data_IF_452829846664
#
_entry.id   IF_452829846664
#
_cell.length_a   1.000
_cell.length_b   1.000
_cell.length_c   1.000
_cell.angle_alpha   90.00
_cell.angle_beta   90.00
_cell.angle_gamma   90.00
#
_symmetry.space_group_name_H-M   'P 1'
#
loop_
_entity.id
_entity.type
_entity.pdbx_description
1 polymer ?
#
# COMPACT_ATOMS: atom_id res chain seq x y z
N UNK A 1 -7.57 7.81 -39.68
CA UNK A 1 -6.95 6.47 -39.01
C UNK A 1 -7.45 6.81 -37.50
N UNK A 2 -7.77 5.98 -36.79
CA UNK A 2 -8.37 5.75 -35.58
C UNK A 2 -7.37 5.08 -35.03
N UNK A 3 -6.33 5.39 -34.40
CA UNK A 3 -5.11 4.58 -33.36
C UNK A 3 -5.81 3.63 -32.44
N UNK A 4 -5.10 2.75 -31.78
CA UNK A 4 -5.87 1.46 -31.05
C UNK A 4 -6.08 2.32 -30.39
N UNK A 5 -7.66 2.37 -29.78
CA UNK A 5 -8.20 2.84 -28.83
C UNK A 5 -7.56 1.75 -27.39
N UNK A 6 -6.25 2.36 -26.46
CA UNK A 6 -6.12 1.78 -25.51
C UNK A 6 -6.70 1.64 -24.50
N UNK A 7 -7.48 0.50 -23.89
CA UNK A 7 -8.40 0.60 -22.75
C UNK A 7 -8.04 1.05 -21.56
N UNK A 8 -8.32 2.11 -20.49
CA UNK A 8 -8.00 2.20 -19.26
C UNK A 8 -8.00 1.22 -18.25
N UNK A 9 -6.63 1.69 -17.42
CA UNK A 9 -6.54 0.21 -16.35
C UNK A 9 -7.07 0.54 -15.23
N UNK A 10 -8.04 -0.15 -14.86
CA UNK A 10 -8.05 0.17 -13.14
C UNK A 10 -6.71 -0.19 -12.14
N UNK A 11 -6.74 0.64 -11.58
CA UNK A 11 -5.53 0.75 -10.67
C UNK A 11 -5.69 0.71 -9.18
N UNK A 12 -6.05 -0.95 -8.19
CA UNK A 12 -6.26 -0.23 -6.73
C UNK A 12 -5.19 -0.13 -6.10
N UNK A 13 -4.93 1.35 -5.48
CA UNK A 13 -4.06 1.60 -4.34
C UNK A 13 -4.68 1.58 -2.75
N UNK A 14 -3.73 1.14 -2.39
CA UNK A 14 -3.97 0.07 -1.10
C UNK A 14 -2.50 0.79 0.22
N UNK A 15 -1.48 0.98 -0.40
CA UNK A 15 -0.35 1.56 -0.05
C UNK A 15 -0.62 2.80 0.41
N UNK A 16 1.08 3.06 -0.05
CA UNK A 16 1.67 4.76 -0.17
C UNK A 16 0.64 5.15 -0.95
N UNK A 17 1.13 4.63 -1.70
CA UNK A 17 0.27 4.92 -3.19
C UNK A 17 -1.24 5.75 -3.45
N UNK A 18 -1.65 5.77 -1.83
CA UNK A 18 -3.13 6.56 -1.38
C UNK A 18 -2.48 8.03 -1.79
N UNK A 19 -1.36 8.40 -1.03
CA UNK A 19 -1.01 9.61 -1.13
C UNK A 19 0.41 9.92 -1.18
N UNK A 20 0.87 9.60 -2.63
CA UNK A 20 1.82 9.80 -2.94
C UNK A 20 2.62 11.39 -2.68
N UNK A 21 1.83 12.45 -2.76
CA UNK A 21 2.65 13.56 -2.18
C UNK A 21 2.96 13.84 -0.93
N UNK A 22 2.65 12.84 0.24
CA UNK A 22 3.07 12.64 1.43
C UNK A 22 4.30 11.50 1.57
N UNK A 23 4.81 11.17 0.43
CA UNK A 23 5.88 10.60 0.49
C UNK A 23 7.36 11.50 -0.41
N UNK A 24 7.22 12.28 0.19
CA UNK A 24 8.74 13.52 0.15
C UNK A 24 9.26 12.97 -0.48
N UNK A 25 10.60 13.12 -0.05
CA UNK A 25 11.95 12.86 -0.70
C UNK A 25 11.79 11.21 -0.85
N UNK A 26 11.45 10.29 -0.71
CA UNK A 26 11.57 9.05 -1.06
C UNK A 26 11.12 8.88 -2.42
N UNK A 27 10.38 10.01 -3.56
CA UNK A 27 9.63 9.91 -4.88
C UNK A 27 10.69 10.88 -5.43
N UNK A 28 11.67 11.14 -4.69
CA UNK A 28 12.92 12.10 -5.24
C UNK A 28 13.87 11.11 -6.89
N UNK A 29 13.39 11.83 -8.19
CA UNK A 29 13.98 11.54 -8.88
C UNK A 29 13.29 10.40 -9.71
N UNK A 30 11.74 9.89 -8.96
CA UNK A 30 10.37 9.58 -9.65
C UNK A 30 9.39 10.33 -9.85
N UNK A 31 9.08 10.61 -11.18
CA UNK A 31 7.67 11.50 -11.31
C UNK A 31 6.51 10.63 -11.59
N UNK A 32 5.85 10.12 -10.76
CA UNK A 32 4.44 10.00 -11.08
C UNK A 32 3.29 10.44 -11.87
N UNK A 33 2.78 9.92 -12.94
CA UNK A 33 1.43 11.04 -13.78
C UNK A 33 0.83 11.55 -13.19
N UNK A 34 -0.08 12.29 -13.30
CA UNK A 34 -1.32 12.78 -12.19
C UNK A 34 -2.48 11.99 -12.76
N UNK A 35 -2.02 11.92 -11.01
CA UNK A 35 -3.55 11.19 -10.38
C UNK A 35 -4.82 11.27 -10.38
N UNK A 36 -5.56 10.70 -11.12
CA UNK A 36 -6.95 11.37 -11.04
C UNK A 36 -7.33 10.45 -9.44
N UNK A 37 -8.55 11.16 -9.08
CA UNK A 37 -9.01 11.46 -7.65
C UNK A 37 -9.53 9.86 -6.99
N UNK A 38 -10.30 9.27 -8.26
CA UNK A 38 -10.54 7.74 -8.21
C UNK A 38 -11.44 7.41 -6.76
N UNK A 39 -12.44 6.79 -6.75
CA UNK A 39 -13.36 6.45 -5.74
C UNK A 39 -12.50 5.23 -4.67
N UNK A 40 -13.19 5.68 -3.23
CA UNK A 40 -12.94 4.82 -2.17
C UNK A 40 -13.84 3.51 -2.84
N UNK A 41 -12.72 2.42 -2.42
CA UNK A 41 -13.21 1.04 -2.99
C UNK A 41 -12.40 0.38 -1.89
N UNK A 42 -12.84 -0.91 -1.80
CA UNK A 42 -12.64 -2.14 -1.20
C UNK A 42 -12.01 -3.36 -1.68
N UNK A 43 -10.51 -3.87 -1.83
CA UNK A 43 -10.25 -5.34 -2.49
C UNK A 43 -10.59 -6.41 -1.34
N UNK A 44 -11.21 -7.52 -2.05
CA UNK A 44 -11.87 -8.74 -1.68
C UNK A 44 -11.15 -9.91 -1.33
N UNK A 45 -11.46 -10.58 -0.44
CA UNK A 45 -10.75 -11.49 -0.32
C UNK A 45 -9.21 -11.68 -0.01
N UNK A 46 -8.55 -10.28 0.29
CA UNK A 46 -7.22 -10.30 0.96
C UNK A 46 -7.06 -9.58 1.87
N UNK A 47 -5.75 -9.67 2.29
CA UNK A 47 -5.35 -9.15 3.51
C UNK A 47 -4.27 -8.31 3.48
N UNK A 48 -3.71 -7.60 4.29
CA UNK A 48 -2.27 -6.88 4.37
C UNK A 48 -1.40 -8.00 5.70
N UNK A 49 -0.20 -8.50 5.44
CA UNK A 49 0.88 -9.06 6.45
C UNK A 49 1.84 -8.16 5.88
N UNK A 50 2.93 -8.15 7.35
CA UNK A 50 3.69 -7.60 7.50
C UNK A 50 4.77 -8.05 7.52
N UNK A 51 5.03 -8.79 6.06
CA UNK A 51 6.32 -10.06 6.28
C UNK A 51 7.14 -9.45 5.48
N UNK A 52 7.49 -8.61 4.75
CA UNK A 52 8.25 -8.30 3.60
C UNK A 52 9.45 -7.73 4.31
N UNK A 53 11.31 -7.81 4.16
CA UNK A 53 12.05 -7.26 4.75
C UNK A 53 12.48 -5.69 3.76
N UNK A 54 12.49 -4.21 4.28
CA UNK A 54 13.04 -3.12 3.81
C UNK A 54 14.20 -2.29 4.22
N UNK A 55 14.83 -2.57 2.94
CA UNK A 55 16.30 -1.75 4.16
C UNK A 55 15.65 -0.90 4.08
N UNK A 56 15.17 0.48 3.00
CA UNK A 56 14.59 1.44 2.63
C UNK A 56 13.79 1.91 4.16
N UNK A 57 12.90 0.98 4.81
CA UNK A 57 12.16 1.31 5.90
C UNK A 57 12.72 1.02 7.23
N UNK A 58 13.73 0.07 7.29
CA UNK A 58 14.47 -0.20 8.15
C UNK A 58 13.78 -1.22 9.18
N UNK A 59 12.82 -2.28 8.10
CA UNK A 59 12.17 -3.32 8.85
C UNK A 59 11.14 -3.83 8.24
N UNK A 60 10.20 -4.50 8.22
CA UNK A 60 8.83 -5.16 7.53
C UNK A 60 8.27 -3.97 6.84
N UNK A 61 7.37 -4.23 5.74
CA UNK A 61 6.44 -3.92 5.17
C UNK A 61 5.55 -4.39 4.81
N UNK A 62 4.53 -3.89 4.58
CA UNK A 62 3.20 -4.93 4.14
C UNK A 62 3.15 -5.40 2.94
N UNK A 63 2.31 -6.41 2.56
CA UNK A 63 2.25 -7.25 1.22
C UNK A 63 0.68 -7.94 1.36
N UNK A 64 0.32 -7.73 0.03
CA UNK A 64 -1.29 -8.06 -0.18
C UNK A 64 -1.05 -9.77 -0.39
N UNK A 65 -1.82 -10.22 0.52
CA UNK A 65 -2.24 -12.00 0.54
C UNK A 65 -3.07 -12.23 0.11
N UNK A 66 -3.69 -13.31 -0.64
CA UNK A 66 -4.82 -14.19 0.06
C UNK A 66 -5.50 -13.83 1.05
N UNK A 67 -7.26 -13.98 1.40
CA UNK A 67 -7.20 -14.05 2.67
C UNK A 67 -8.74 -14.66 2.73
N UNK A 68 -9.90 -15.25 2.31
CA UNK A 68 -11.07 -15.23 2.10
C UNK A 68 -11.97 -14.77 2.80
N UNK A 69 -12.67 -13.74 3.26
CA UNK A 69 -13.73 -13.21 3.37
C UNK A 69 -12.84 -11.99 4.11
N UNK A 70 -11.85 -11.06 3.74
CA UNK A 70 -11.19 -10.53 4.07
C UNK A 70 -11.63 -9.25 3.39
N UNK A 71 -11.23 -7.89 3.72
CA UNK A 71 -10.99 -6.57 2.74
C UNK A 71 -9.90 -6.08 3.09
N UNK A 72 -9.44 -5.46 2.22
CA UNK A 72 -8.34 -4.08 2.49
C UNK A 72 -9.01 -3.44 1.50
N UNK A 73 -9.82 -1.77 2.33
CA UNK A 73 -9.83 -0.30 2.00
C UNK A 73 -8.69 -0.01 1.05
N UNK A 74 -8.97 1.18 0.16
CA UNK A 74 -8.23 1.59 -0.55
C UNK A 74 -9.26 2.74 -1.56
N UNK A 75 -8.40 3.07 -2.59
CA UNK A 75 -8.66 3.89 -4.16
C UNK A 75 -8.72 3.18 -5.05
N UNK A 76 -9.75 3.27 -6.03
CA UNK A 76 -9.91 2.87 -7.37
C UNK A 76 -9.59 4.10 -8.43
N UNK A 77 -8.42 3.76 -9.10
CA UNK A 77 -8.49 4.64 -10.03
C UNK A 77 -8.33 4.11 -11.53
N UNK A 78 -8.97 4.99 -12.61
CA UNK A 78 -8.73 4.42 -13.94
C UNK A 78 -7.65 5.33 -14.53
N UNK A 79 -6.65 4.76 -14.88
CA UNK A 79 -5.29 5.39 -15.06
C UNK A 79 -5.35 5.10 -17.02
N UNK A 80 -4.98 5.80 -17.49
CA UNK A 80 -4.10 5.78 -19.25
C UNK A 80 -3.28 4.35 -19.30
N UNK A 81 -3.16 3.80 -20.41
CA UNK A 81 -2.03 3.17 -20.38
C UNK A 81 -0.76 3.31 -20.38
N UNK A 82 -0.55 5.21 -21.03
CA UNK A 82 0.78 5.27 -21.07
C UNK A 82 1.79 5.50 -20.01
N UNK A 83 0.53 6.26 -18.54
CA UNK A 83 1.03 6.19 -17.26
C UNK A 83 1.48 4.86 -16.52
N UNK A 84 1.07 3.08 -17.15
CA UNK A 84 1.57 2.48 -15.90
C UNK A 84 2.84 1.71 -15.83
N UNK A 85 4.08 2.30 -16.95
CA UNK A 85 5.47 2.17 -16.15
C UNK A 85 5.89 3.21 -15.34
N UNK A 86 5.08 4.04 -15.30
CA UNK A 86 5.29 5.64 -13.90
C UNK A 86 4.77 5.29 -13.05
N UNK A 87 3.37 4.70 -13.09
CA UNK A 87 2.62 3.95 -11.82
C UNK A 87 3.38 2.59 -11.09
N UNK A 88 3.72 1.75 -11.57
CA UNK A 88 5.08 0.30 -11.78
C UNK A 88 5.99 1.22 -10.78
N UNK A 89 7.03 2.03 -11.43
CA UNK A 89 8.09 2.37 -10.75
C UNK A 89 7.39 3.72 -9.68
N UNK A 90 6.20 3.93 -9.40
CA UNK A 90 6.51 4.53 -8.01
C UNK A 90 6.05 3.56 -6.63
N UNK A 91 4.99 2.70 -7.40
CA UNK A 91 4.93 1.12 -6.31
C UNK A 91 5.87 0.81 -5.59
N UNK A 92 6.59 0.73 -6.61
CA UNK A 92 7.82 -0.03 -6.11
C UNK A 92 8.69 0.76 -5.31
N UNK A 93 9.26 2.38 -6.09
CA UNK A 93 9.86 3.05 -4.77
C UNK A 93 9.33 3.48 -3.07
N UNK A 94 7.78 3.54 -3.40
CA UNK A 94 7.35 3.73 -2.33
C UNK A 94 7.02 2.41 -1.07
N UNK A 95 6.79 1.22 -1.85
CA UNK A 95 6.53 0.05 -0.83
C UNK A 95 7.03 -1.16 -1.18
N UNK A 96 8.30 -1.32 -2.08
CA UNK A 96 8.86 -2.03 -2.72
C UNK A 96 7.87 -3.22 -3.16
N UNK A 97 6.64 -2.84 -4.26
CA UNK A 97 5.86 -3.44 -4.23
C UNK A 97 6.34 -3.61 -5.84
N UNK A 98 7.10 -4.72 -6.23
CA UNK A 98 7.29 -4.96 -7.88
C UNK A 98 5.86 -5.84 -8.49
N UNK A 99 5.13 -6.85 -7.72
CA UNK A 99 4.74 -8.01 -8.22
C UNK A 99 2.96 -7.43 -8.57
N UNK A 100 2.99 -6.99 -9.56
CA UNK A 100 1.57 -6.89 -10.09
C UNK A 100 0.47 -8.16 -10.00
N UNK A 101 -0.52 -7.72 -9.56
CA UNK A 101 -1.35 -9.33 -9.14
C UNK A 101 -2.97 -8.30 -9.62
N UNK A 102 -4.08 -9.40 -10.23
CA UNK A 102 -5.31 -8.98 -10.36
C UNK A 102 -6.18 -8.96 -9.05
N UNK A 103 -7.16 -8.05 -8.62
CA UNK A 103 -7.91 -8.12 -6.99
C UNK A 103 -9.06 -7.46 -7.40
N UNK A 104 -10.01 -8.64 -7.13
CA UNK A 104 -11.62 -8.31 -7.04
C UNK A 104 -11.67 -7.06 -5.79
N UNK A 105 -12.96 -6.00 -6.44
CA UNK A 105 -12.98 -4.76 -6.09
C UNK A 105 -14.44 -4.53 -6.08
N UNK A 106 -14.48 -3.64 -5.04
CA UNK A 106 -15.99 -3.45 -4.60
C UNK A 106 -15.86 -1.96 -4.52
N UNK A 107 -16.51 -0.98 -4.99
CA UNK A 107 -16.62 0.09 -5.34
C UNK A 107 -17.65 1.03 -4.50
N UNK A 108 -17.46 2.17 -3.61
CA UNK A 108 -18.32 2.56 -2.66
C UNK A 108 -19.93 2.60 -3.53
N UNK A 109 -19.86 2.54 -4.85
CA UNK A 109 -21.08 2.32 -5.71
C UNK A 109 -21.98 0.87 -5.67
N UNK A 110 -21.39 0.25 -4.75
CA UNK A 110 -21.38 -1.40 -4.78
C UNK A 110 -21.17 -2.52 -5.95
N UNK A 111 -20.48 -1.48 -7.45
CA UNK A 111 -20.20 -2.11 -8.48
C UNK A 111 -18.75 -3.41 -7.94
N UNK A 112 -18.58 -4.61 -8.74
CA UNK A 112 -17.91 -5.28 -8.81
C UNK A 112 -16.96 -5.28 -9.65
N UNK A 113 -15.56 -5.05 -9.73
CA UNK A 113 -15.08 -5.31 -11.06
C UNK A 113 -13.28 -5.42 -10.45
N UNK A 114 -12.74 -6.21 -11.81
CA UNK A 114 -11.58 -6.29 -11.71
C UNK A 114 -10.47 -5.13 -11.85
N UNK A 115 -9.46 -4.74 -11.17
CA UNK A 115 -8.53 -3.97 -11.04
C UNK A 115 -6.65 -4.84 -10.60
N UNK A 116 -6.07 -3.73 -10.91
CA UNK A 116 -4.54 -4.24 -10.82
C UNK A 116 -4.40 -3.51 -9.58
N UNK A 117 -3.48 -4.45 -8.54
CA UNK A 117 -2.69 -3.71 -7.67
C UNK A 117 -1.22 -4.63 -7.32
N UNK A 118 -0.33 -3.58 -7.27
CA UNK A 118 0.98 -4.05 -6.83
C UNK A 118 0.96 -3.89 -5.32
N UNK A 119 2.04 -5.20 -4.80
CA UNK A 119 2.67 -5.65 -3.75
C UNK A 119 3.83 -6.20 -3.86
N UNK A 120 4.77 -6.04 -3.20
CA UNK A 120 5.90 -7.06 -2.87
C UNK A 120 5.66 -8.56 -2.79
N UNK A 121 7.06 -9.33 -3.87
CA UNK A 121 7.17 -10.70 -3.67
C UNK A 121 6.79 -11.22 -1.98
N UNK A 122 6.77 -12.50 -1.61
CA UNK A 122 6.54 -13.01 -0.51
C UNK A 122 7.73 -12.94 -0.49
N UNK A 123 8.67 -12.67 0.85
CA UNK A 123 9.96 -13.53 1.43
C UNK A 123 10.64 -14.76 1.13
N UNK A 124 11.87 -15.22 0.68
CA UNK A 124 11.90 -16.54 0.53
C UNK A 124 12.16 -17.14 1.80
N UNK A 125 12.30 -16.11 2.70
CA UNK A 125 12.68 -16.72 4.31
C UNK A 125 11.88 -15.76 4.86
N UNK A 126 10.90 -16.63 6.50
CA UNK A 126 10.85 -16.07 7.60
C UNK A 126 11.68 -14.59 7.93
N UNK A 127 11.16 -13.24 7.79
CA UNK A 127 12.41 -12.17 8.27
C UNK A 127 12.06 -12.14 9.97
N UNK A 128 13.06 -11.63 9.93
CA UNK A 128 14.07 -11.47 11.51
C UNK A 128 13.60 -10.22 12.07
N UNK A 129 13.40 -9.10 11.12
CA UNK A 129 13.92 -7.59 11.31
C UNK A 129 11.98 -7.31 12.06
N UNK A 130 11.54 -6.60 12.85
CA UNK A 130 10.50 -6.00 13.66
C UNK A 130 10.07 -5.85 12.14
N UNK A 131 8.41 -5.17 12.40
CA UNK A 131 7.90 -4.16 11.45
C UNK A 131 8.14 -3.22 11.62
N UNK A 132 8.25 -2.48 10.43
CA UNK A 132 8.71 -0.82 10.17
C UNK A 132 7.36 0.08 10.99
N UNK A 133 7.71 0.76 12.21
CA UNK A 133 7.26 1.75 12.81
C UNK A 133 6.95 3.03 11.53
N UNK A 134 8.46 3.32 11.02
CA UNK A 134 8.22 4.33 9.87
C UNK A 134 7.14 4.20 9.01
N UNK A 135 6.85 2.67 8.85
CA UNK A 135 5.72 1.88 7.36
C UNK A 135 4.88 2.66 7.81
N UNK A 136 4.34 1.90 9.13
CA UNK A 136 3.26 1.90 9.67
C UNK A 136 2.36 3.33 9.95
N UNK A 137 3.77 4.46 10.23
CA UNK A 137 3.16 5.75 10.92
C UNK A 137 2.97 6.53 8.91
N UNK A 138 3.50 6.11 8.29
CA UNK A 138 3.76 6.53 6.71
C UNK A 138 1.82 6.40 5.98
N UNK A 139 1.95 4.78 6.52
CA UNK A 139 0.59 3.98 5.78
C UNK A 139 -0.51 4.84 6.22
N UNK A 140 -0.70 4.74 7.61
CA UNK A 140 -1.45 5.45 8.41
C UNK A 140 -2.30 6.95 8.23
N UNK A 141 -0.86 7.66 7.96
CA UNK A 141 -1.33 9.35 7.41
C UNK A 141 -1.46 9.30 5.67
N UNK A 142 -1.54 8.33 4.90
CA UNK A 142 -2.10 7.74 3.58
C UNK A 142 -3.20 7.62 3.55
N UNK A 143 -3.78 6.47 4.19
CA UNK A 143 -4.76 6.64 4.44
C UNK A 143 -5.92 7.50 5.14
N UNK A 144 -5.47 8.60 6.28
CA UNK A 144 -6.14 9.86 6.92
C UNK A 144 -5.76 10.14 5.58
N UNK A 145 -5.05 10.59 4.51
CA UNK A 145 -5.16 11.92 3.82
C UNK A 145 -6.15 11.64 2.32
N UNK A 146 -6.07 10.15 2.02
CA UNK A 146 -6.26 9.37 0.91
C UNK A 146 -8.39 9.15 1.31
N UNK A 147 -8.76 9.42 2.96
CA UNK A 147 -9.90 9.94 3.54
C UNK A 147 -10.52 8.03 3.32
N UNK A 148 -9.77 7.12 3.41
CA UNK A 148 -10.47 6.05 4.25
C UNK A 148 -11.07 5.94 5.23
N UNK A 149 -12.12 4.87 5.27
CA UNK A 149 -12.91 4.64 6.33
C UNK A 149 -11.86 4.95 7.70
N UNK A 150 -12.69 5.68 8.39
CA UNK A 150 -12.61 5.68 9.87
C UNK A 150 -12.17 4.62 10.99
N UNK A 151 -12.87 3.69 10.58
CA UNK A 151 -12.33 2.81 11.29
C UNK A 151 -11.09 1.85 10.51
N UNK A 152 -10.75 1.98 10.03
CA UNK A 152 -9.55 1.11 9.12
C UNK A 152 -8.41 2.12 9.28
N UNK A 153 -8.56 3.84 9.21
CA UNK A 153 -7.66 4.64 9.36
C UNK A 153 -6.70 4.28 11.07
N UNK A 154 -8.40 4.30 12.51
CA UNK A 154 -8.07 3.87 13.78
C UNK A 154 -7.27 2.81 13.58
N UNK A 155 -7.25 1.59 12.55
CA UNK A 155 -6.91 0.59 12.66
C UNK A 155 -5.95 0.84 12.33
N UNK A 156 -4.67 1.19 11.72
CA UNK A 156 -3.14 1.34 11.19
C UNK A 156 -2.83 2.18 12.46
N UNK A 157 -2.98 3.15 12.78
CA UNK A 157 -2.73 4.16 14.35
C UNK A 157 -2.97 3.36 14.84
N UNK A 158 -3.76 2.35 15.69
CA UNK A 158 -2.90 1.66 16.89
C UNK A 158 -1.84 0.85 16.57
N UNK A 159 -2.23 -0.18 15.35
CA UNK A 159 -1.22 -0.76 15.00
C UNK A 159 -0.03 -0.08 15.23
N UNK A 160 0.65 0.85 14.83
CA UNK A 160 1.62 1.53 14.66
C UNK A 160 1.97 2.02 16.06
N UNK A 161 1.06 2.76 17.04
CA UNK A 161 1.36 2.30 18.18
C UNK A 161 1.71 1.46 19.01
N UNK A 162 0.70 0.52 18.69
CA UNK A 162 1.18 -1.37 19.75
C UNK A 162 2.81 -1.06 19.12
N UNK A 163 2.98 -1.54 17.87
CA UNK A 163 4.56 -2.10 17.44
C UNK A 163 5.79 -0.87 17.87
N UNK A 164 5.22 0.50 18.06
CA UNK A 164 6.45 1.44 18.58
C UNK A 164 6.22 0.89 20.15
N UNK A 165 5.66 0.66 20.60
CA UNK A 165 5.27 0.68 22.09
C UNK A 165 6.22 -1.13 22.64
N UNK A 166 6.02 -1.80 21.71
CA UNK A 166 6.50 -2.96 22.20
C UNK A 166 8.28 -3.32 21.78
N UNK A 167 8.43 -1.77 20.77
CA UNK A 167 9.86 -1.79 19.95
C UNK A 167 10.64 -0.71 21.44
N UNK A 168 10.39 -0.30 22.15
CA UNK A 168 10.30 0.72 23.38
C UNK A 168 10.92 -0.25 24.22
N UNK A 169 10.21 -0.84 24.63
CA UNK A 169 10.22 -1.35 25.67
C UNK A 169 11.35 -2.97 25.48
N UNK A 170 11.50 -3.33 24.37
CA UNK A 170 12.83 -4.30 23.85
C UNK A 170 14.28 -3.19 24.36
N UNK A 171 14.19 -2.21 23.76
CA UNK A 171 15.46 -1.32 23.51
C UNK A 171 15.81 -1.01 25.47
N UNK A 172 14.60 -0.95 26.06
CA UNK A 172 14.86 -0.39 27.68
C UNK A 172 15.61 -1.89 27.91
N UNK A 173 14.90 -2.78 27.89
CA UNK A 173 15.72 -4.36 28.55
C UNK A 173 16.86 -4.64 27.99
N UNK A 174 17.44 -4.44 26.87
CA UNK A 174 18.54 -4.35 26.69
C UNK A 174 19.62 -3.55 27.42
N UNK A 175 19.08 -1.93 27.92
CA UNK A 175 20.08 -1.39 28.33
C UNK A 175 20.06 -1.46 30.04
N UNK A 176 19.17 -2.37 30.58
CA UNK A 176 19.68 -2.62 32.20
C UNK A 176 20.86 -4.02 32.08
N UNK A 177 21.97 -3.77 32.48
CA UNK A 177 23.17 -4.28 32.46
C UNK A 177 22.38 -5.36 33.98
#
# INVERSE_FOLDING_TARGET
>A
MSGPSLTPLPWFAFSLALAPELAGERLRGVSLPPLPEGELAEALDVELVYDVPSAAWKGRVARLVDAPGQRVPGRLRVMPPDSWPLVTRGEKVLAEATLERPVRVRTASGALLSARAFTPPAPSRPPRSPVSVAFLVALARAAEHAQLPADAVERLQAEARLVQSVQRARSQRVRQP
#
